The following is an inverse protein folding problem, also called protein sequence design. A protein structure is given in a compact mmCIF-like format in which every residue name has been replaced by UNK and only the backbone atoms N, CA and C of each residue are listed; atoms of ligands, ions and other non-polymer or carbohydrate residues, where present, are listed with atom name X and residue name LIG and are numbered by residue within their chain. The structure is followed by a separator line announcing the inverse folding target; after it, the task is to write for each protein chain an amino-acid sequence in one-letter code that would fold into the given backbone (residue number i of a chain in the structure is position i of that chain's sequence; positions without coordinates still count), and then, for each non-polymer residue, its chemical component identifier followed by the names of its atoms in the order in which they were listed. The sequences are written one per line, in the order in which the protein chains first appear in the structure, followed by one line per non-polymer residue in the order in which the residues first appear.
data_IF_220900728732
#
_entry.id   IF_220900728732
#
_cell.length_a   1.000
_cell.length_b   1.000
_cell.length_c   1.000
_cell.angle_alpha   90.00
_cell.angle_beta   90.00
_cell.angle_gamma   90.00
#
_symmetry.space_group_name_H-M   'P 1'
#
loop_
_entity.id
_entity.type
_entity.pdbx_description
1 polymer ?
#
# COMPACT_ATOMS: atom_id res chain seq x y z
N UNK A 1 -1.80 -11.44 -14.53
CA UNK A 1 -0.88 -11.42 -13.52
C UNK A 1 -0.27 -13.17 -13.04
N UNK A 2 1.43 -12.44 -12.86
CA UNK A 2 2.02 -13.58 -12.41
C UNK A 2 1.79 -14.09 -11.19
N UNK A 3 1.97 -15.02 -11.24
CA UNK A 3 1.89 -16.11 -9.65
C UNK A 3 2.84 -15.45 -8.54
N UNK A 4 2.64 -14.80 -7.38
CA UNK A 4 3.08 -13.93 -6.66
C UNK A 4 4.25 -15.07 -6.29
N UNK A 5 5.58 -14.92 -6.05
CA UNK A 5 6.74 -15.69 -5.55
C UNK A 5 6.71 -15.49 -3.86
N UNK A 6 5.84 -16.36 -3.57
CA UNK A 6 5.60 -16.09 -1.78
C UNK A 6 7.03 -16.70 -1.36
N UNK A 7 7.70 -15.66 -0.20
CA UNK A 7 8.89 -16.28 0.49
C UNK A 7 9.09 -15.96 1.64
N UNK A 8 8.84 -16.83 2.54
CA UNK A 8 9.15 -16.60 4.67
C UNK A 8 9.97 -15.61 4.33
N UNK A 9 9.83 -14.77 5.23
CA UNK A 9 10.79 -13.11 6.20
C UNK A 9 10.67 -13.56 7.03
N UNK A 10 11.22 -14.04 7.79
CA UNK A 10 12.04 -13.10 9.73
C UNK A 10 12.11 -11.76 10.09
N UNK A 11 10.89 -11.12 10.51
CA UNK A 11 11.24 -9.34 10.88
C UNK A 11 10.70 -9.48 12.14
N UNK A 12 11.33 -8.05 12.34
CA UNK A 12 11.05 -7.36 14.03
C UNK A 12 10.10 -6.83 13.79
N UNK A 13 8.76 -6.91 14.12
CA UNK A 13 7.82 -5.28 13.72
C UNK A 13 7.16 -5.51 15.38
N UNK A 14 6.55 -3.76 15.95
CA UNK A 14 5.40 -3.26 16.50
C UNK A 14 4.40 -3.97 16.39
N UNK A 15 4.32 -4.81 17.58
CA UNK A 15 3.13 -5.52 17.43
C UNK A 15 1.64 -4.86 17.50
N UNK A 16 2.01 -3.66 17.93
CA UNK A 16 0.65 -2.22 18.10
C UNK A 16 0.01 -1.78 16.62
N UNK A 17 1.37 -1.58 16.19
CA UNK A 17 1.36 -1.07 14.57
C UNK A 17 0.63 -2.29 13.54
N UNK A 18 0.95 -3.42 13.79
CA UNK A 18 0.14 -4.52 12.75
C UNK A 18 -1.09 -4.80 13.35
N UNK A 19 -1.33 -4.74 14.75
CA UNK A 19 -2.57 -4.68 15.43
C UNK A 19 -3.93 -3.65 14.37
N UNK A 20 -3.05 -2.10 14.41
CA UNK A 20 -3.67 -1.42 13.86
C UNK A 20 -4.30 -1.58 12.50
N UNK A 21 -2.70 -2.01 11.92
CA UNK A 21 -3.09 -2.21 10.27
C UNK A 21 -4.02 -3.47 9.80
N UNK A 22 -4.50 -4.32 10.54
CA UNK A 22 -5.13 -5.75 11.00
C UNK A 22 -6.68 -4.98 10.69
N UNK A 23 -7.10 -4.01 11.59
CA UNK A 23 -8.30 -3.34 12.22
C UNK A 23 -8.45 -2.28 10.56
N UNK A 24 -7.55 -1.32 10.17
CA UNK A 24 -7.50 -0.68 9.43
C UNK A 24 -8.27 -1.23 7.95
N UNK A 25 -6.87 -1.83 7.92
CA UNK A 25 -7.47 -2.83 6.51
C UNK A 25 -8.05 -3.86 5.90
N UNK A 26 -8.99 -4.26 7.20
CA UNK A 26 -9.76 -5.48 7.60
C UNK A 26 -9.27 -7.07 7.15
N UNK A 27 -7.82 -7.30 7.82
CA UNK A 27 -7.41 -7.96 7.44
C UNK A 27 -7.26 -9.63 8.37
N UNK A 28 -7.65 -10.39 7.75
CA UNK A 28 -8.05 -12.04 8.84
C UNK A 28 -6.57 -12.01 9.61
N UNK A 29 -5.80 -11.95 8.95
CA UNK A 29 -3.84 -12.17 9.37
C UNK A 29 -3.35 -11.18 9.08
N UNK A 30 -2.28 -11.21 9.82
CA UNK A 30 -0.55 -10.54 9.67
C UNK A 30 -0.21 -10.37 8.61
N UNK A 31 0.46 -11.80 7.90
CA UNK A 31 0.31 -11.92 6.44
C UNK A 31 -0.01 -11.01 5.36
N UNK A 32 -1.53 -10.96 6.17
CA UNK A 32 -2.56 -10.23 5.06
C UNK A 32 -2.54 -8.86 5.29
N UNK A 33 -2.62 -8.34 5.95
CA UNK A 33 -2.45 -7.20 6.53
C UNK A 33 -1.04 -6.20 6.01
N UNK A 34 -0.11 -7.22 6.29
CA UNK A 34 1.46 -6.35 5.61
C UNK A 34 1.40 -6.71 3.57
N UNK A 35 1.14 -8.00 3.33
CA UNK A 35 0.95 -7.87 1.68
C UNK A 35 -0.32 -6.30 1.38
N UNK A 36 -1.54 -6.44 1.53
CA UNK A 36 -2.60 -5.10 1.81
C UNK A 36 -1.49 -3.78 1.65
N UNK A 37 -0.98 -3.50 2.47
CA UNK A 37 0.07 -2.53 3.09
C UNK A 37 0.83 -2.43 2.25
N UNK A 38 1.49 -3.14 1.69
CA UNK A 38 2.60 -2.90 0.51
C UNK A 38 1.88 -2.90 -0.98
N UNK A 39 0.99 -3.50 -1.02
CA UNK A 39 0.01 -2.92 -2.33
C UNK A 39 -0.76 -1.44 -2.42
N UNK A 40 -1.11 -0.72 -1.43
CA UNK A 40 -1.69 0.41 -1.41
C UNK A 40 -0.29 1.36 -1.67
N UNK A 41 0.88 0.71 -0.65
CA UNK A 41 1.85 1.67 -0.72
C UNK A 41 2.55 1.93 -2.06
N UNK A 42 2.50 0.42 -3.52
CA UNK A 42 2.72 0.45 -4.43
C UNK A 42 2.25 1.37 -5.14
N UNK A 43 0.56 1.08 -4.87
CA UNK A 43 -0.65 2.13 -5.90
C UNK A 43 0.01 3.47 -5.87
N UNK A 44 -0.18 3.70 -4.30
CA UNK A 44 0.12 5.53 -4.17
C UNK A 44 0.90 5.95 -4.92
N UNK A 45 2.70 4.90 -4.98
CA UNK A 45 3.57 5.86 -6.18
C UNK A 45 3.78 5.75 -7.29
N UNK A 46 2.33 4.57 -7.81
CA UNK A 46 1.99 4.67 -9.32
C UNK A 46 1.36 5.48 -9.96
N UNK A 47 0.07 5.59 -8.86
CA UNK A 47 -1.09 7.10 -8.88
C UNK A 47 0.15 8.87 -8.75
N UNK A 48 0.94 8.76 -7.95
CA UNK A 48 1.56 10.03 -7.70
C UNK A 48 2.84 9.72 -8.97
N UNK A 49 3.12 8.26 -9.33
CA UNK A 49 4.02 8.84 -10.65
C UNK A 49 3.46 9.75 -11.64
N UNK A 50 2.06 8.58 -12.22
CA UNK A 50 0.78 9.08 -13.04
C UNK A 50 0.51 11.01 -13.13
N UNK A 51 0.12 10.77 -11.62
CA UNK A 51 0.18 12.56 -11.38
C UNK A 51 0.83 13.23 -12.02
N UNK A 52 1.89 13.32 -11.32
CA UNK A 52 3.14 14.26 -11.67
C UNK A 52 3.48 14.22 -13.57
N UNK A 53 3.03 13.05 -14.08
CA UNK A 53 3.53 13.17 -15.58
C UNK A 53 2.25 13.80 -16.40
N UNK A 54 1.11 14.02 -15.60
CA UNK A 54 -0.49 15.09 -16.36
C UNK A 54 -0.03 16.27 -15.51
N UNK A 55 0.59 16.39 -14.60
CA UNK A 55 0.82 18.16 -14.20
C UNK A 55 0.94 19.09 -14.95
N UNK A 56 -0.27 20.11 -14.77
CA UNK A 56 0.07 21.07 -16.36
C UNK A 56 -0.85 20.31 -17.45
N UNK A 57 -1.11 19.57 -17.93
CA UNK A 57 -2.17 19.29 -18.97
C UNK A 57 -3.76 18.94 -18.63
N UNK A 58 -4.10 19.00 -18.04
CA UNK A 58 -4.67 18.93 -17.34
C UNK A 58 -5.77 19.89 -15.80
N UNK A 59 -6.91 19.41 -15.68
CA UNK A 59 -7.97 20.58 -14.62
C UNK A 59 -7.69 19.60 -13.54
N UNK A 60 -7.02 18.83 -13.25
CA UNK A 60 -6.86 18.01 -11.75
C UNK A 60 -6.71 18.62 -10.94
N UNK A 61 -7.65 19.02 -9.69
CA UNK A 61 -6.94 19.29 -8.44
C UNK A 61 -6.20 18.32 -7.09
N UNK A 62 -5.87 18.85 -6.64
CA UNK A 62 -4.71 18.11 -5.51
C UNK A 62 -6.26 18.34 -4.13
N UNK A 63 -6.81 16.83 -4.02
CA UNK A 63 -7.87 17.27 -3.12
C UNK A 63 -7.75 16.51 -1.35
N UNK A 64 -6.64 16.19 -1.20
CA UNK A 64 -6.09 15.60 -0.38
C UNK A 64 -4.95 16.35 0.07
N UNK A 65 -4.53 16.85 1.30
CA UNK A 65 -3.51 17.82 2.36
C UNK A 65 -2.54 16.75 2.50
#
# INVERSE_FOLDING_TARGET
MGTPSLRHKHVQLDQGKLNRAREILRAKTETEALGRALDIVVSEAEIDTALKKVRGKGRIRKVFR
#
